data_IF_517405973457
#
_entry.id   IF_517405973457
#
_cell.length_a   1.000
_cell.length_b   1.000
_cell.length_c   1.000
_cell.angle_alpha   90.00
_cell.angle_beta   90.00
_cell.angle_gamma   90.00
#
_symmetry.space_group_name_H-M   'P 1'
#
loop_
_entity.id
_entity.type
_entity.pdbx_description
1 polymer ?
#
# COMPACT_ATOMS: atom_id res chain seq x y z
N UNK A 1 23.67 5.07 -22.89
CA UNK A 1 24.81 5.04 -24.07
C UNK A 1 26.13 4.95 -23.04
N UNK A 2 26.53 6.03 -21.92
CA UNK A 2 27.34 5.89 -20.97
C UNK A 2 27.60 4.63 -20.23
N UNK A 3 27.04 4.28 -19.27
CA UNK A 3 26.84 2.63 -18.72
C UNK A 3 27.07 1.95 -19.54
N UNK A 4 27.08 1.47 -20.81
CA UNK A 4 27.46 0.54 -21.83
C UNK A 4 29.19 0.42 -22.12
N UNK A 5 29.18 1.37 -22.59
CA UNK A 5 30.49 2.06 -22.66
C UNK A 5 31.54 1.56 -21.52
N UNK A 6 30.89 2.15 -20.04
CA UNK A 6 31.76 1.84 -19.19
C UNK A 6 31.77 0.34 -18.80
N UNK A 7 30.67 -0.04 -19.64
CA UNK A 7 31.13 -2.11 -19.39
C UNK A 7 31.81 -2.72 -20.12
N UNK A 8 31.55 -1.86 -21.26
CA UNK A 8 32.40 -2.33 -22.73
C UNK A 8 34.29 -2.08 -22.30
N UNK A 9 34.17 -1.10 -21.67
CA UNK A 9 35.75 -0.78 -20.89
C UNK A 9 36.25 -1.70 -19.82
N UNK A 10 35.23 -2.22 -18.92
CA UNK A 10 35.76 -3.33 -17.98
C UNK A 10 35.71 -4.41 -18.49
N UNK A 11 34.97 -4.72 -19.35
CA UNK A 11 34.88 -6.11 -19.83
C UNK A 11 36.29 -6.56 -20.86
N UNK A 12 36.95 -5.50 -21.65
CA UNK A 12 38.29 -5.65 -21.92
C UNK A 12 39.53 -4.95 -20.78
N UNK A 13 39.15 -4.49 -19.86
CA UNK A 13 40.27 -4.73 -19.19
C UNK A 13 40.59 -6.20 -18.40
N UNK A 14 39.52 -6.52 -17.97
CA UNK A 14 39.31 -8.04 -17.28
C UNK A 14 39.42 -8.88 -18.00
N UNK A 15 39.15 -9.30 -19.30
CA UNK A 15 39.02 -10.10 -20.57
C UNK A 15 37.86 -11.13 -20.10
N UNK A 16 36.44 -10.67 -20.33
CA UNK A 16 35.10 -11.07 -19.98
C UNK A 16 34.46 -10.68 -21.25
N UNK A 17 33.45 -11.34 -21.65
CA UNK A 17 32.92 -11.04 -22.55
C UNK A 17 31.56 -10.66 -21.60
N UNK A 18 30.86 -9.49 -22.63
CA UNK A 18 29.48 -9.14 -22.09
C UNK A 18 27.81 -9.74 -22.35
N UNK A 19 28.07 -10.81 -23.25
CA UNK A 19 27.56 -11.37 -23.68
C UNK A 19 26.93 -13.04 -22.93
N UNK A 20 28.27 -13.21 -22.06
CA UNK A 20 28.17 -13.93 -20.69
C UNK A 20 27.17 -13.56 -20.02
N UNK A 21 26.32 -15.38 -19.85
CA UNK A 21 25.38 -14.82 -18.51
C UNK A 21 26.02 -14.70 -17.02
N UNK A 22 25.28 -13.78 -16.62
CA UNK A 22 25.72 -13.37 -15.30
C UNK A 22 26.44 -14.43 -14.26
N UNK A 23 25.64 -15.48 -14.25
CA UNK A 23 25.53 -16.54 -13.29
C UNK A 23 26.88 -17.52 -13.77
N UNK A 24 27.60 -17.41 -14.58
CA UNK A 24 28.94 -17.76 -15.61
C UNK A 24 29.49 -16.87 -15.39
N UNK A 25 29.48 -15.83 -14.61
CA UNK A 25 30.94 -15.22 -14.74
C UNK A 25 31.62 -15.29 -13.74
N UNK A 26 32.91 -15.58 -13.61
CA UNK A 26 33.89 -15.75 -12.54
C UNK A 26 33.28 -14.67 -11.22
N UNK A 27 33.26 -15.45 -10.06
CA UNK A 27 32.72 -14.78 -8.89
C UNK A 27 33.51 -13.09 -8.72
N UNK A 28 34.84 -13.44 -9.03
CA UNK A 28 35.95 -11.77 -8.80
C UNK A 28 35.53 -11.07 -9.85
N UNK A 29 34.45 -11.36 -10.76
CA UNK A 29 34.32 -10.26 -11.94
C UNK A 29 33.01 -9.22 -11.54
N UNK A 30 32.03 -10.71 -10.79
CA UNK A 30 30.58 -10.58 -10.39
C UNK A 30 31.05 -8.92 -9.79
N UNK A 31 32.08 -9.57 -8.58
CA UNK A 31 32.33 -8.93 -7.21
C UNK A 31 32.99 -7.36 -7.83
N UNK A 32 33.90 -7.15 -8.59
CA UNK A 32 34.06 -5.84 -9.47
C UNK A 32 33.00 -5.45 -9.81
N UNK A 33 32.04 -5.64 -10.91
CA UNK A 33 30.79 -5.16 -11.66
C UNK A 33 30.28 -4.26 -10.09
N UNK A 34 29.70 -5.56 -8.89
CA UNK A 34 28.95 -4.87 -7.86
C UNK A 34 29.53 -3.79 -7.32
N UNK A 35 30.72 -4.10 -6.54
CA UNK A 35 31.05 -3.31 -5.67
C UNK A 35 32.54 -2.56 -6.10
N UNK A 36 32.71 -2.82 -7.09
CA UNK A 36 34.05 -2.04 -7.85
C UNK A 36 35.54 -2.41 -8.17
N UNK A 37 36.35 -1.33 -7.96
CA UNK A 37 37.32 -2.04 -8.49
C UNK A 37 38.91 -1.93 -7.35
N UNK A 38 38.05 -1.09 -6.21
CA UNK A 38 38.79 -0.85 -5.38
C UNK A 38 40.20 0.17 -5.42
N UNK A 39 41.50 0.44 -5.39
CA UNK A 39 42.35 1.08 -6.11
C UNK A 39 42.54 0.93 -7.64
N UNK A 40 42.53 -0.12 -7.95
CA UNK A 40 42.65 -0.88 -9.36
C UNK A 40 41.75 0.78 -10.78
N UNK A 41 42.98 1.60 -11.30
CA UNK A 41 42.40 2.43 -11.76
C UNK A 41 42.27 1.84 -13.90
N UNK A 42 40.96 1.80 -13.92
CA UNK A 42 40.85 0.95 -15.51
C UNK A 42 40.98 2.20 -16.68
N UNK A 43 40.87 1.93 -18.00
CA UNK A 43 41.15 3.01 -18.52
C UNK A 43 39.32 3.04 -19.16
N UNK A 44 38.85 3.77 -19.29
CA UNK A 44 37.65 3.78 -19.28
C UNK A 44 37.90 4.79 -21.36
N UNK A 45 36.97 4.44 -22.31
CA UNK A 45 36.91 5.16 -23.17
C UNK A 45 35.16 4.98 -23.37
N UNK A 46 35.20 6.69 -24.16
CA UNK A 46 33.73 7.22 -24.25
C UNK A 46 33.82 7.98 -25.32
N UNK A 47 32.51 7.60 -25.84
CA UNK A 47 32.28 8.39 -27.46
C UNK A 47 31.11 8.55 -27.20
N UNK A 48 30.35 10.37 -26.96
CA UNK A 48 29.26 10.92 -27.01
C UNK A 48 28.42 11.31 -28.64
N UNK A 49 29.44 11.06 -29.73
CA UNK A 49 29.14 11.32 -30.58
C UNK A 49 29.60 12.32 -31.58
N UNK A 50 30.01 12.98 -30.90
CA UNK A 50 31.05 14.85 -31.15
C UNK A 50 32.33 14.44 -30.66
N UNK A 51 33.27 14.24 -29.52
CA UNK A 51 33.97 13.90 -28.78
C UNK A 51 34.43 12.36 -28.46
N UNK A 52 35.97 11.87 -28.58
CA UNK A 52 36.46 10.74 -28.17
C UNK A 52 36.80 11.09 -27.01
N UNK A 53 37.11 10.86 -25.91
CA UNK A 53 37.89 10.85 -25.00
C UNK A 53 38.30 9.49 -23.82
N UNK A 54 39.11 9.72 -23.52
CA UNK A 54 39.77 8.65 -22.38
C UNK A 54 39.89 9.27 -21.36
N UNK A 55 39.68 8.49 -20.56
CA UNK A 55 39.79 8.77 -18.60
C UNK A 55 40.38 7.16 -17.93
N UNK A 56 41.10 7.94 -17.30
CA UNK A 56 42.06 6.64 -15.66
C UNK A 56 41.31 6.89 -14.24
N UNK A 57 40.59 5.88 -14.59
CA UNK A 57 40.18 6.28 -13.14
C UNK A 57 39.62 4.64 -12.30
N UNK A 58 39.37 4.62 -11.04
CA UNK A 58 38.91 3.53 -10.67
C UNK A 58 37.35 2.97 -10.86
N UNK A 59 37.08 2.42 -10.62
CA UNK A 59 35.49 1.69 -11.13
C UNK A 59 34.80 1.47 -9.84
N UNK A 60 34.22 2.55 -9.57
CA UNK A 60 33.31 3.32 -8.35
C UNK A 60 32.39 1.79 -7.86
N UNK A 61 31.80 0.86 -9.14
CA UNK A 61 30.66 -0.48 -8.79
C UNK A 61 29.42 0.14 -9.10
N UNK A 62 28.41 -0.78 -9.30
CA UNK A 62 27.02 -0.77 -9.56
C UNK A 62 26.46 -0.42 -8.01
N UNK A 63 26.48 -1.19 -7.29
CA UNK A 63 25.98 -1.01 -5.76
C UNK A 63 26.22 0.59 -5.01
N UNK A 64 27.68 0.87 -5.09
CA UNK A 64 27.85 2.30 -4.36
C UNK A 64 27.53 2.95 -5.03
N UNK A 65 27.84 3.21 -6.66
CA UNK A 65 26.64 4.29 -7.11
C UNK A 65 25.53 4.41 -6.96
N UNK A 66 24.66 3.29 -7.24
CA UNK A 66 23.46 3.35 -6.44
C UNK A 66 22.97 3.58 -5.10
N UNK A 67 23.66 3.34 -4.24
CA UNK A 67 23.74 3.78 -2.57
C UNK A 67 24.27 5.75 -2.54
N UNK A 68 25.26 5.97 -3.14
CA UNK A 68 25.72 7.11 -3.38
C UNK A 68 24.67 8.11 -3.79
N UNK A 69 23.72 7.42 -5.34
CA UNK A 69 22.79 8.20 -5.29
C UNK A 69 21.48 8.88 -4.88
N UNK A 70 21.46 7.28 -4.52
CA UNK A 70 20.01 7.64 -3.54
C UNK A 70 19.97 8.47 -2.27
N UNK A 71 21.09 8.83 -1.72
CA UNK A 71 21.66 9.75 -0.56
C UNK A 71 21.47 11.05 -1.26
N UNK A 72 21.88 11.04 -2.02
CA UNK A 72 22.87 12.33 -3.09
C UNK A 72 21.19 13.09 -3.75
N UNK A 73 20.47 12.26 -4.09
CA UNK A 73 19.20 12.82 -5.16
C UNK A 73 18.54 13.84 -4.08
N UNK A 74 17.69 14.76 -4.62
CA UNK A 74 16.63 15.39 -4.10
C UNK A 74 15.32 15.05 -4.77
N UNK A 75 15.14 14.25 -5.64
CA UNK A 75 14.37 13.78 -6.70
C UNK A 75 13.87 13.10 -5.46
N UNK A 76 12.50 12.60 -4.71
CA UNK A 76 11.84 11.40 -4.41
C UNK A 76 11.13 10.30 -5.60
N UNK A 77 11.83 11.22 -6.93
CA UNK A 77 11.71 9.92 -7.92
C UNK A 77 12.55 9.10 -8.34
N UNK A 78 13.71 9.72 -8.57
CA UNK A 78 15.04 9.31 -8.54
C UNK A 78 15.28 8.25 -7.29
N UNK A 79 14.73 8.66 -5.95
CA UNK A 79 14.94 7.84 -4.83
C UNK A 79 13.85 6.80 -4.95
N UNK A 80 12.29 6.59 -5.62
CA UNK A 80 11.50 5.48 -5.87
C UNK A 80 12.11 4.85 -7.19
N UNK A 81 12.95 5.27 -7.86
CA UNK A 81 13.27 4.67 -8.61
C UNK A 81 14.40 3.41 -8.61
N UNK A 82 15.66 4.15 -7.36
CA UNK A 82 16.62 3.55 -6.81
C UNK A 82 16.47 2.58 -5.69
N UNK A 83 15.32 2.57 -5.21
CA UNK A 83 14.76 1.85 -4.01
C UNK A 83 14.35 0.60 -4.41
N UNK A 84 13.84 0.30 -5.82
CA UNK A 84 13.14 -0.62 -6.70
C UNK A 84 14.34 -2.06 -6.59
N UNK A 85 15.81 -1.74 -6.52
CA UNK A 85 16.98 -2.33 -6.54
C UNK A 85 17.45 -2.78 -4.99
N UNK A 86 16.73 -2.51 -3.99
CA UNK A 86 17.09 -2.71 -2.68
C UNK A 86 15.79 -3.45 -2.34
N UNK A 87 16.12 -4.27 -1.68
CA UNK A 87 15.15 -5.62 -0.89
C UNK A 87 15.68 -5.17 0.95
N UNK A 88 14.36 -5.50 1.64
CA UNK A 88 14.50 -5.55 2.85
C UNK A 88 15.03 -6.99 3.45
N UNK A 89 15.99 -6.68 4.27
CA UNK A 89 16.96 -7.74 5.09
C UNK A 89 16.52 -7.85 6.75
N UNK A 90 16.51 -8.26 7.06
CA UNK A 90 16.44 -8.49 8.19
C UNK A 90 18.10 -7.89 8.71
N UNK A 91 17.67 -6.75 9.76
CA UNK A 91 19.59 -6.42 10.48
C UNK A 91 19.94 -7.52 11.22
N UNK A 92 21.28 -8.12 10.65
CA UNK A 92 22.47 -9.03 11.05
C UNK A 92 22.37 -9.43 12.96
N UNK A 93 22.38 -8.26 13.21
CA UNK A 93 22.56 -8.18 14.68
C UNK A 93 21.05 -8.46 15.57
N UNK A 94 20.25 -7.49 14.94
CA UNK A 94 19.06 -7.74 16.23
C UNK A 94 17.99 -8.16 15.16
N UNK A 95 18.42 -9.43 14.38
CA UNK A 95 17.70 -10.64 13.36
C UNK A 95 16.05 -9.80 13.59
N UNK A 96 15.73 -8.55 13.06
CA UNK A 96 14.40 -8.15 12.85
C UNK A 96 13.90 -7.82 14.32
N UNK A 97 14.57 -7.90 14.98
CA UNK A 97 13.56 -7.87 16.72
C UNK A 97 13.80 -5.97 16.69
N UNK A 98 14.38 -5.14 16.20
CA UNK A 98 14.70 -3.62 16.70
C UNK A 98 15.25 -3.73 17.66
N UNK A 99 15.94 -4.27 18.99
CA UNK A 99 16.09 -3.92 20.25
C UNK A 99 17.28 -4.58 20.21
N UNK A 100 18.06 -4.32 21.06
CA UNK A 100 19.63 -4.94 21.42
C UNK A 100 19.33 -5.85 22.71
N UNK A 101 20.10 -7.08 23.04
CA UNK A 101 19.77 -8.19 23.38
C UNK A 101 18.92 -7.67 25.41
N UNK A 102 20.19 -6.80 25.81
CA UNK A 102 19.76 -6.78 27.39
C UNK A 102 18.64 -5.88 27.43
N UNK A 103 17.76 -4.93 26.08
CA UNK A 103 16.08 -4.47 26.23
C UNK A 103 15.21 -5.60 26.29
N UNK A 104 15.71 -7.04 25.38
CA UNK A 104 15.21 -8.08 25.09
C UNK A 104 15.02 -8.70 26.42
N UNK A 105 15.89 -8.49 27.30
CA UNK A 105 15.75 -9.51 28.22
C UNK A 105 14.52 -9.29 29.35
N UNK A 106 13.79 -7.95 29.28
CA UNK A 106 13.15 -7.25 30.37
C UNK A 106 11.45 -8.11 29.52
N UNK A 107 11.68 -8.93 30.35
CA UNK A 107 9.76 -9.67 30.27
C UNK A 107 8.37 -9.38 31.45
N UNK A 108 7.65 -9.25 30.53
CA UNK A 108 6.71 -9.12 31.31
C UNK A 108 5.60 -10.32 30.88
N UNK A 109 4.61 -11.12 32.08
CA UNK A 109 4.23 -12.11 31.89
C UNK A 109 4.56 -13.21 30.99
N UNK A 110 6.11 -13.47 30.55
CA UNK A 110 6.96 -14.32 30.09
C UNK A 110 7.52 -13.66 28.63
N UNK A 111 6.92 -12.77 28.45
CA UNK A 111 6.82 -12.30 26.90
C UNK A 111 7.78 -10.91 27.07
N UNK A 112 9.06 -10.93 25.85
CA UNK A 112 9.51 -9.53 25.67
C UNK A 112 8.48 -8.73 24.94
N UNK A 113 9.08 -7.34 24.45
CA UNK A 113 8.29 -6.54 23.49
C UNK A 113 8.64 -6.77 22.35
N UNK A 114 9.32 -7.22 21.56
CA UNK A 114 9.16 -7.79 20.41
C UNK A 114 8.47 -9.23 20.42
N UNK A 115 8.20 -10.08 20.80
CA UNK A 115 6.96 -10.21 20.92
C UNK A 115 5.67 -10.01 21.10
N UNK A 116 5.47 -9.04 22.05
CA UNK A 116 4.24 -8.79 22.02
C UNK A 116 3.81 -8.03 20.54
N UNK A 117 4.88 -6.99 20.23
CA UNK A 117 4.73 -6.62 19.05
C UNK A 117 4.38 -7.23 18.47
N UNK A 118 4.73 -8.45 17.68
CA UNK A 118 3.86 -9.27 16.32
C UNK A 118 2.58 -9.50 17.14
N UNK A 119 2.23 -9.74 18.24
CA UNK A 119 0.80 -9.52 18.00
C UNK A 119 -0.06 -9.19 17.03
N UNK A 120 -1.56 -9.87 16.61
CA UNK A 120 -2.17 -8.45 16.22
C UNK A 120 -2.69 -7.62 17.48
N UNK A 121 -3.71 -6.70 17.04
CA UNK A 121 -4.09 -5.53 17.67
C UNK A 121 -5.12 -6.60 18.38
N UNK A 122 -5.93 -7.68 17.61
CA UNK A 122 -7.05 -8.16 18.71
C UNK A 122 -5.76 -8.78 19.83
N UNK A 123 -4.93 -9.68 19.33
CA UNK A 123 -4.27 -10.46 20.48
C UNK A 123 -3.18 -9.85 21.58
N UNK A 124 -3.19 -8.69 20.97
CA UNK A 124 -2.05 -7.48 21.84
C UNK A 124 -3.33 -7.39 22.74
N UNK A 125 -4.71 -6.59 22.21
CA UNK A 125 -5.42 -6.68 23.51
C UNK A 125 -6.12 -7.18 24.52
N UNK A 126 -6.15 -8.58 24.38
CA UNK A 126 -6.16 -9.53 25.02
C UNK A 126 -5.39 -10.02 25.66
N UNK A 127 -4.03 -10.01 25.44
CA UNK A 127 -2.92 -9.95 26.51
C UNK A 127 -2.79 -9.13 27.25
N UNK A 128 -2.74 -7.74 26.76
CA UNK A 128 -3.36 -6.42 27.97
C UNK A 128 -3.87 -6.51 28.93
N UNK A 129 -5.10 -7.21 28.54
CA UNK A 129 -6.64 -7.11 29.29
C UNK A 129 -5.88 -8.52 30.45
N UNK A 130 -5.66 -9.43 29.90
CA UNK A 130 -4.81 -10.26 30.58
C UNK A 130 -3.71 -10.66 32.22
N UNK A 131 -3.33 -9.01 31.90
CA UNK A 131 -2.14 -8.61 32.83
C UNK A 131 -2.60 -8.32 34.36
N UNK A 132 -4.43 -7.82 34.07
CA UNK A 132 -4.99 -7.53 35.32
C UNK A 132 -4.79 -8.80 36.06
N UNK A 133 -4.64 -9.96 35.24
CA UNK A 133 -4.74 -10.95 36.50
C UNK A 133 -3.46 -11.14 36.89
N UNK A 134 -2.32 -10.97 36.49
CA UNK A 134 -1.10 -11.95 36.27
C UNK A 134 0.13 -10.35 36.94
N UNK A 135 -0.01 -9.51 36.87
CA UNK A 135 0.29 -8.95 37.83
C UNK A 135 0.14 -8.70 39.52
N UNK A 136 1.28 -8.17 40.03
CA UNK A 136 1.25 -8.18 41.61
C UNK A 136 0.88 -6.67 42.17
N UNK A 137 0.13 -7.05 43.03
CA UNK A 137 -0.78 -5.79 43.90
C UNK A 137 0.34 -4.64 43.62
N UNK A 138 1.65 -4.62 43.09
CA UNK A 138 2.37 -3.49 43.60
C UNK A 138 2.72 -2.97 42.52
N UNK A 139 2.91 -3.43 41.24
CA UNK A 139 2.58 -3.88 39.68
C UNK A 139 1.67 -2.85 39.06
N UNK A 140 0.20 -3.95 39.25
CA UNK A 140 -0.76 -2.99 39.19
C UNK A 140 -1.06 -1.67 39.53
N UNK A 141 -0.83 -1.23 40.64
CA UNK A 141 -0.67 0.03 41.23
C UNK A 141 -0.26 1.16 40.45
N UNK A 142 1.25 0.54 39.99
CA UNK A 142 2.08 1.22 39.11
C UNK A 142 1.36 1.42 37.32
N UNK A 143 1.22 -0.01 37.02
CA UNK A 143 1.26 0.07 35.45
C UNK A 143 -0.43 0.40 35.21
N UNK A 144 -1.87 0.86 36.42
CA UNK A 144 -2.81 1.31 36.03
C UNK A 144 -3.09 2.04 35.22
N UNK A 145 -2.27 3.75 35.12
CA UNK A 145 -2.18 4.57 34.22
C UNK A 145 -2.34 4.15 32.52
N UNK A 146 -0.97 3.30 32.59
CA UNK A 146 -0.15 3.08 31.37
C UNK A 146 -1.00 2.01 30.50
N UNK A 147 -1.58 0.69 31.83
CA UNK A 147 -2.36 0.15 30.72
C UNK A 147 -3.44 0.43 30.50
N UNK A 148 -4.57 1.09 30.93
CA UNK A 148 -5.44 2.03 30.51
C UNK A 148 -5.36 2.42 29.17
N UNK A 149 -4.89 3.20 29.41
CA UNK A 149 -3.96 4.34 28.25
C UNK A 149 -3.66 3.21 26.77
N UNK A 150 -2.91 2.49 27.23
CA UNK A 150 -2.49 1.39 25.68
C UNK A 150 -3.94 0.29 25.54
N UNK A 151 -5.00 0.13 26.12
CA UNK A 151 -5.93 -0.63 26.00
C UNK A 151 -7.27 0.54 24.97
N UNK A 152 -6.83 1.79 25.97
CA UNK A 152 -7.84 2.67 24.90
C UNK A 152 -7.97 2.71 23.53
N UNK A 153 -6.09 3.03 22.93
CA UNK A 153 -6.01 3.27 21.61
C UNK A 153 -6.19 1.72 20.91
N UNK A 154 -5.35 0.45 21.51
CA UNK A 154 -6.12 -0.64 20.84
C UNK A 154 -7.22 -0.87 20.89
N UNK A 155 -8.38 -0.25 21.94
CA UNK A 155 -9.61 -0.37 21.23
C UNK A 155 -10.10 0.27 20.24
N UNK A 156 -9.57 1.74 20.15
CA UNK A 156 -9.83 2.53 18.79
C UNK A 156 -9.21 2.15 17.60
N UNK A 157 -8.24 1.37 17.74
CA UNK A 157 -8.09 0.53 16.04
C UNK A 157 -8.84 -1.04 15.86
N UNK A 158 -9.21 -1.38 16.86
CA UNK A 158 -9.91 -2.60 16.67
C UNK A 158 -11.78 -1.66 16.20
N UNK A 159 -11.90 -0.51 16.91
CA UNK A 159 -13.13 -0.17 16.50
C UNK A 159 -13.23 0.71 14.64
N UNK A 160 -11.85 1.17 14.61
CA UNK A 160 -11.96 1.30 12.78
C UNK A 160 -11.20 0.16 12.20
N UNK A 161 -11.39 -1.24 12.49
CA UNK A 161 -11.48 -2.50 11.69
C UNK A 161 -9.81 -2.86 11.32
N UNK A 162 -9.18 -2.72 12.14
CA UNK A 162 -7.63 -2.82 12.12
C UNK A 162 -7.30 -4.07 12.97
N UNK A 163 -7.86 -4.83 13.18
CA UNK A 163 -7.94 -6.09 14.73
C UNK A 163 -6.96 -6.92 13.43
N UNK A 164 -6.52 -7.07 12.56
CA UNK A 164 -5.47 -8.11 11.54
C UNK A 164 -4.22 -7.30 11.75
N UNK A 165 -4.15 -6.11 11.88
CA UNK A 165 -2.57 -5.76 11.62
C UNK A 165 -1.82 -5.45 12.94
N UNK A 166 -0.71 -5.74 12.91
CA UNK A 166 0.55 -6.54 13.98
C UNK A 166 1.13 -4.83 13.99
N UNK A 167 1.56 -4.98 15.56
CA UNK A 167 2.17 -3.32 16.19
C UNK A 167 3.46 -3.20 15.71
N UNK A 168 4.20 -4.70 14.92
CA UNK A 168 5.51 -4.41 14.42
C UNK A 168 5.36 -4.03 12.85
N UNK A 169 4.34 -3.99 12.51
CA UNK A 169 3.92 -3.77 11.24
C UNK A 169 4.77 -1.99 10.81
N UNK A 170 5.65 -2.36 9.60
CA UNK A 170 6.23 -0.96 8.63
C UNK A 170 5.25 -0.08 8.39
N UNK A 171 5.24 1.15 8.58
CA UNK A 171 4.27 2.14 7.99
C UNK A 171 4.35 1.86 7.13
N UNK A 172 5.44 1.79 5.62
CA UNK A 172 5.43 1.78 4.31
C UNK A 172 4.64 0.82 3.07
N UNK A 173 4.53 -0.50 4.75
CA UNK A 173 3.44 -1.94 4.03
C UNK A 173 2.15 -1.50 4.19
N UNK A 174 1.53 -0.18 4.46
CA UNK A 174 0.47 -0.11 5.13
C UNK A 174 -0.84 0.75 3.65
N UNK A 175 -1.45 0.18 3.23
CA UNK A 175 -2.40 0.92 2.38
C UNK A 175 -2.97 2.20 2.85
N UNK A 176 -3.23 2.95 1.85
CA UNK A 176 -4.00 4.40 2.45
C UNK A 176 -4.82 4.47 3.00
N UNK A 177 -6.11 3.46 3.47
CA UNK A 177 -6.90 3.40 4.30
C UNK A 177 -6.15 2.94 5.62
N UNK A 178 -5.89 1.52 5.23
CA UNK A 178 -5.34 1.39 6.75
C UNK A 178 -4.28 3.00 7.51
N UNK A 179 -3.26 3.37 6.39
CA UNK A 179 -2.59 4.44 7.00
C UNK A 179 -3.95 5.68 7.75
N UNK A 180 -5.08 5.95 6.91
CA UNK A 180 -6.26 7.21 7.44
C UNK A 180 -6.44 6.53 8.38
N UNK A 181 -7.12 5.47 9.05
CA UNK A 181 -7.71 5.04 10.25
C UNK A 181 -6.74 4.58 11.59
N UNK A 182 -5.16 4.59 10.99
CA UNK A 182 -4.24 4.71 12.43
C UNK A 182 -4.06 5.76 12.56
N UNK A 183 -4.09 7.08 11.87
CA UNK A 183 -4.28 8.74 12.46
C UNK A 183 -5.40 8.81 12.87
N UNK A 184 -7.29 8.20 12.30
CA UNK A 184 -7.68 8.58 13.17
C UNK A 184 -8.09 8.08 14.27
N UNK A 185 -7.27 7.20 14.79
CA UNK A 185 -7.34 6.34 16.13
C UNK A 185 -6.26 6.79 16.60
N UNK A 186 -5.18 7.39 16.20
CA UNK A 186 -4.25 8.27 17.55
C UNK A 186 -4.91 9.42 17.60
N UNK A 187 -5.48 10.41 16.87
CA UNK A 187 -6.62 11.41 17.22
C UNK A 187 -7.40 10.97 18.01
N UNK A 188 -8.45 10.17 17.91
CA UNK A 188 -9.28 9.85 18.34
C UNK A 188 -9.37 9.22 20.28
N UNK A 189 -7.96 8.75 20.09
CA UNK A 189 -7.05 8.57 21.76
C UNK A 189 -6.53 9.66 22.38
N UNK A 190 -6.90 10.93 21.69
CA UNK A 190 -6.04 11.78 22.58
C UNK A 190 -7.15 12.36 23.43
N UNK A 191 -8.09 12.01 23.57
CA UNK A 191 -9.54 12.57 24.25
C UNK A 191 -9.83 13.87 24.24
N UNK A 192 -9.34 14.51 22.90
CA UNK A 192 -9.61 16.10 22.83
C UNK A 192 -11.12 16.29 22.98
N UNK A 193 -11.69 17.66 23.41
CA UNK A 193 -12.96 17.90 23.48
C UNK A 193 -12.41 19.53 22.78
N UNK A 194 -13.98 19.81 22.21
CA UNK A 194 -13.63 20.98 21.31
C UNK A 194 -13.15 21.22 20.01
N UNK A 195 -12.58 20.22 19.67
CA UNK A 195 -11.93 20.18 18.38
C UNK A 195 -12.67 19.80 17.50
N UNK A 196 -12.44 20.32 15.85
CA UNK A 196 -13.09 20.60 14.75
C UNK A 196 -12.26 19.19 14.17
N UNK A 197 -12.78 17.85 13.94
CA UNK A 197 -12.19 16.94 13.06
C UNK A 197 -12.96 16.85 11.40
N UNK A 198 -11.97 17.03 10.30
CA UNK A 198 -12.32 17.40 8.78
C UNK A 198 -11.86 15.89 8.66
N UNK A 199 -12.80 15.41 7.91
CA UNK A 199 -12.44 13.74 7.08
C UNK A 199 -12.66 13.55 6.17
N UNK A 200 -12.00 13.22 4.95
CA UNK A 200 -12.28 12.63 3.65
C UNK A 200 -12.12 11.61 3.23
N UNK A 201 -13.11 10.74 2.79
CA UNK A 201 -13.52 9.34 2.36
C UNK A 201 -12.94 8.76 3.26
N UNK A 202 -13.97 8.69 4.86
CA UNK A 202 -13.00 7.73 5.83
C UNK A 202 -13.08 6.29 5.41
N UNK A 203 -14.29 5.87 4.94
CA UNK A 203 -14.78 4.20 4.32
C UNK A 203 -13.97 3.79 3.27
N UNK A 204 -13.20 4.86 2.73
CA UNK A 204 -12.62 4.21 1.67
C UNK A 204 -12.26 2.58 1.74
N UNK A 205 -12.04 1.60 0.55
CA UNK A 205 -11.16 0.42 1.19
C UNK A 205 -11.92 -0.48 2.04
N UNK A 206 -13.25 0.04 2.76
CA UNK A 206 -13.26 -0.88 3.60
C UNK A 206 -14.12 -1.52 3.64
N UNK A 207 -14.97 -2.64 3.81
CA UNK A 207 -16.08 -3.78 4.12
C UNK A 207 -16.97 -3.38 4.71
N UNK A 208 -18.12 -3.29 4.23
CA UNK A 208 -19.87 -2.45 4.64
C UNK A 208 -19.60 -2.95 6.35
N UNK A 209 -19.17 -4.82 6.52
CA UNK A 209 -18.72 -4.74 8.39
C UNK A 209 -18.00 -4.04 8.90
N UNK A 210 -17.22 -3.07 8.16
CA UNK A 210 -16.36 -2.49 9.03
C UNK A 210 -16.96 -0.64 9.19
N UNK A 211 -17.35 -0.79 8.19
CA UNK A 211 -18.12 1.00 7.80
C UNK A 211 -18.63 1.04 9.27
N UNK A 212 -20.05 -0.17 9.76
CA UNK A 212 -20.67 0.59 10.92
C UNK A 212 -19.73 0.36 12.31
N UNK A 213 -18.59 0.26 12.56
CA UNK A 213 -17.49 0.46 13.27
C UNK A 213 -17.00 1.84 13.34
N UNK A 214 -16.61 2.74 11.77
CA UNK A 214 -16.72 3.63 11.65
C UNK A 214 -17.13 4.78 12.05
N UNK A 215 -18.16 4.39 11.63
CA UNK A 215 -19.69 5.49 11.91
C UNK A 215 -19.43 5.54 13.48
N UNK A 216 -20.06 4.04 14.32
CA UNK A 216 -19.90 4.64 16.02
C UNK A 216 -18.76 5.19 15.87
N UNK A 217 -17.47 5.02 15.62
CA UNK A 217 -16.73 5.72 16.13
C UNK A 217 -16.17 7.18 15.73
N UNK A 218 -16.65 8.00 14.89
CA UNK A 218 -17.52 8.96 14.26
C UNK A 218 -18.65 9.83 15.29
N UNK A 219 -19.20 9.07 15.26
CA UNK A 219 -20.63 9.23 16.70
C UNK A 219 -19.80 9.55 18.28
N UNK A 220 -19.15 8.49 18.50
CA UNK A 220 -18.59 8.62 19.67
C UNK A 220 -17.20 10.18 20.07
N UNK A 221 -17.06 10.23 18.88
CA UNK A 221 -15.94 11.71 18.92
C UNK A 221 -17.36 12.93 18.91
N UNK A 222 -17.99 13.10 18.18
CA UNK A 222 -18.89 14.02 18.21
C UNK A 222 -19.74 14.08 19.72
N UNK A 223 -19.86 12.58 20.35
CA UNK A 223 -20.44 12.59 21.91
C UNK A 223 -19.71 13.48 22.70
N UNK A 224 -18.31 13.43 22.48
CA UNK A 224 -17.12 13.95 23.73
C UNK A 224 -16.88 15.20 23.49
N UNK A 225 -17.73 16.31 22.46
CA UNK A 225 -18.10 17.66 22.44
C UNK A 225 -17.51 17.80 21.81
N UNK A 226 -17.10 16.91 19.98
CA UNK A 226 -16.20 17.40 19.03
C UNK A 226 -17.53 17.55 18.05
N UNK A 227 -16.76 18.43 16.99
CA UNK A 227 -17.44 18.88 15.80
C UNK A 227 -16.80 17.94 14.55
N UNK A 228 -17.71 16.90 13.95
CA UNK A 228 -16.91 16.02 13.12
C UNK A 228 -17.42 16.45 11.70
N UNK A 229 -16.89 16.64 10.36
CA UNK A 229 -17.34 16.64 9.09
C UNK A 229 -16.55 15.72 8.52
N UNK A 230 -17.78 15.35 7.42
CA UNK A 230 -17.03 13.80 6.69
C UNK A 230 -17.20 14.17 5.24
N UNK A 231 -16.18 14.13 4.29
CA UNK A 231 -16.67 13.96 2.99
C UNK A 231 -16.67 13.01 2.30
N UNK A 232 -18.21 12.41 2.22
CA UNK A 232 -18.13 11.05 1.99
C UNK A 232 -19.23 10.48 1.11
N UNK A 233 -19.07 9.51 0.30
CA UNK A 233 -20.43 9.10 -0.57
C UNK A 233 -21.13 7.82 -0.22
N UNK A 234 -20.53 7.34 0.99
CA UNK A 234 -21.21 6.21 1.18
C UNK A 234 -22.70 6.26 1.81
N UNK A 235 -23.66 5.33 1.74
CA UNK A 235 -25.36 5.71 1.68
C UNK A 235 -25.21 5.63 3.68
N UNK A 236 -24.79 4.71 4.23
CA UNK A 236 -24.98 4.43 5.73
C UNK A 236 -24.39 5.51 6.53
N UNK A 237 -23.45 5.97 5.85
CA UNK A 237 -22.75 7.17 6.49
C UNK A 237 -23.67 8.22 6.60
N UNK A 238 -23.98 8.94 5.14
CA UNK A 238 -24.69 9.88 5.06
C UNK A 238 -26.24 9.95 5.91
N UNK A 239 -26.37 8.54 5.73
CA UNK A 239 -28.30 7.97 7.14
C UNK A 239 -27.81 8.59 8.08
N UNK A 240 -26.58 8.13 8.87
CA UNK A 240 -26.28 8.15 10.06
C UNK A 240 -25.67 9.73 10.43
N UNK A 241 -25.40 10.30 9.49
CA UNK A 241 -25.14 12.22 9.84
C UNK A 241 -26.44 12.85 10.58
N UNK A 242 -25.92 13.52 11.39
CA UNK A 242 -27.02 14.34 11.96
C UNK A 242 -27.66 15.75 11.05
N UNK A 243 -26.56 16.43 9.98
CA UNK A 243 -26.36 17.14 9.08
C UNK A 243 -25.82 16.65 7.64
N UNK A 244 -26.76 17.07 6.84
CA UNK A 244 -25.96 16.74 5.17
C UNK A 244 -26.01 18.29 4.70
N UNK A 245 -24.71 18.22 4.31
CA UNK A 245 -24.53 19.26 2.89
C UNK A 245 -24.42 18.90 1.43
N UNK A 246 -25.53 19.03 0.59
CA UNK A 246 -25.19 18.09 -0.61
C UNK A 246 -24.69 19.08 -1.87
N UNK A 247 -23.61 19.06 -2.32
CA UNK A 247 -23.24 20.02 -3.61
C UNK A 247 -23.50 19.28 -4.69
N UNK A 248 -23.73 20.20 -5.64
CA UNK A 248 -24.10 20.36 -7.35
C UNK A 248 -24.42 21.36 -7.83
N UNK A 249 -25.57 21.05 -8.52
CA UNK A 249 -26.06 20.11 -9.51
C UNK A 249 -25.47 18.84 -10.04
N UNK A 250 -23.94 19.12 -10.52
CA UNK A 250 -23.23 18.74 -11.84
C UNK A 250 -21.97 18.95 -11.05
N UNK A 251 -20.91 18.58 -11.58
CA UNK A 251 -19.75 18.36 -11.64
C UNK A 251 -19.04 19.97 -12.35
N UNK A 252 -17.62 19.95 -12.04
CA UNK A 252 -16.47 21.29 -12.72
C UNK A 252 -17.84 22.83 -12.77
N UNK A 253 -17.61 23.32 -14.15
CA UNK A 253 -18.39 24.73 -14.16
C UNK A 253 -19.93 24.97 -13.41
N UNK A 254 -20.54 23.66 -13.25
CA UNK A 254 -21.64 23.36 -13.26
C UNK A 254 -22.15 23.33 -11.98
N UNK A 255 -21.58 22.85 -11.13
CA UNK A 255 -21.49 22.51 -9.67
C UNK A 255 -20.68 23.56 -8.58
N UNK A 256 -20.49 23.30 -7.23
CA UNK A 256 -19.96 23.97 -6.48
C UNK A 256 -20.68 24.78 -5.69
N UNK A 257 -22.51 25.02 -6.09
CA UNK A 257 -23.78 25.24 -5.33
C UNK A 257 -24.33 24.17 -4.61
N UNK A 258 -24.53 24.85 -3.02
CA UNK A 258 -25.20 23.83 -2.25
C UNK A 258 -26.86 23.82 -2.89
N UNK A 259 -26.96 22.86 -3.01
CA UNK A 259 -28.39 21.91 -3.63
C UNK A 259 -29.50 21.61 -3.05
N UNK A 260 -28.88 21.12 -1.66
CA UNK A 260 -29.78 20.97 -0.12
C UNK A 260 -28.74 20.97 0.94
N UNK A 261 -29.28 21.61 1.57
CA UNK A 261 -28.84 20.78 3.53
C UNK A 261 -29.76 20.47 4.57
N UNK A 262 -29.37 19.85 5.95
CA UNK A 262 -30.20 19.44 6.55
C UNK A 262 -30.29 17.99 6.83
N UNK A 263 -31.50 17.79 7.46
CA UNK A 263 -31.64 16.24 7.66
C UNK A 263 -31.62 15.48 6.50
N UNK A 264 -31.43 13.62 6.96
CA UNK A 264 -31.52 12.86 5.74
C UNK A 264 -33.07 13.49 5.08
N UNK A 265 -34.09 13.35 5.87
CA UNK A 265 -35.26 14.24 4.94
C UNK A 265 -35.38 15.69 3.93
N UNK A 266 -34.78 16.37 4.42
CA UNK A 266 -35.00 17.92 3.86
C UNK A 266 -34.01 17.29 2.68
N UNK A 267 -32.82 16.70 2.76
CA UNK A 267 -32.46 16.19 1.15
C UNK A 267 -32.97 15.39 0.04
N UNK A 268 -34.04 14.36 1.27
CA UNK A 268 -34.81 13.41 0.25
C UNK A 268 -35.71 14.06 -0.53
N UNK A 269 -36.65 15.14 0.42
CA UNK A 269 -37.53 16.03 -0.03
C UNK A 269 -37.12 17.53 -1.18
N UNK A 270 -36.00 17.49 -1.70
CA UNK A 270 -35.46 18.29 -2.36
C UNK A 270 -35.13 18.28 -3.94
N UNK A 271 -35.75 18.33 -4.51
CA UNK A 271 -36.14 18.07 -6.19
C UNK A 271 -34.85 18.25 -6.77
N UNK A 272 -34.00 19.09 -6.70
CA UNK A 272 -32.96 19.31 -7.22
C UNK A 272 -31.60 18.62 -6.45
N UNK A 273 -31.50 17.90 -5.40
CA UNK A 273 -31.15 17.20 -4.85
C UNK A 273 -30.92 15.65 -5.64
N UNK A 274 -29.89 15.06 -6.43
CA UNK A 274 -29.44 14.26 -6.89
C UNK A 274 -29.04 13.09 -6.45
N UNK A 275 -28.42 13.33 -4.75
CA UNK A 275 -28.49 12.58 -3.73
C UNK A 275 -29.63 12.00 -3.28
N UNK A 276 -30.25 13.17 -3.17
CA UNK A 276 -31.97 13.11 -2.37
C UNK A 276 -32.73 11.71 -2.96
N UNK A 277 -32.42 12.19 -4.71
CA UNK A 277 -33.08 10.88 -5.61
C UNK A 277 -32.62 9.49 -5.34
N UNK A 278 -31.43 9.00 -4.98
CA UNK A 278 -30.79 8.28 -5.24
C UNK A 278 -30.67 7.70 -3.40
N UNK A 279 -30.68 8.15 -2.11
CA UNK A 279 -31.14 8.17 -0.93
C UNK A 279 -32.66 7.65 -0.75
N UNK A 280 -33.72 8.59 -1.86
CA UNK A 280 -34.88 8.08 -1.35
C UNK A 280 -35.74 6.13 -2.29
N UNK A 281 -34.19 6.17 -3.42
CA UNK A 281 -34.66 5.01 -4.37
C UNK A 281 -35.79 5.63 -5.24
N UNK A 282 -36.19 6.49 -5.08
CA UNK A 282 -36.15 7.19 -7.01
C UNK A 282 -35.59 6.44 -8.15
N UNK A 283 -34.53 7.07 -8.11
CA UNK A 283 -33.08 6.95 -8.82
C UNK A 283 -32.47 5.52 -8.27
N UNK A 284 -32.02 4.14 -9.10
CA UNK A 284 -31.10 3.76 -8.79
C UNK A 284 -30.11 2.91 -9.96
N UNK A 285 -29.35 2.52 -9.61
CA UNK A 285 -28.89 1.71 -10.59
C UNK A 285 -29.23 0.16 -10.76
N UNK A 286 -29.50 -0.26 -11.95
CA UNK A 286 -30.65 -1.05 -12.21
C UNK A 286 -29.91 -2.66 -12.18
N UNK A 287 -29.86 -3.16 -11.38
CA UNK A 287 -28.95 -4.68 -11.50
C UNK A 287 -29.38 -5.52 -12.92
N UNK A 288 -28.43 -5.66 -13.57
CA UNK A 288 -28.79 -6.77 -14.89
C UNK A 288 -29.16 -8.00 -14.44
N UNK A 289 -30.24 -8.31 -15.17
CA UNK A 289 -30.80 -9.52 -15.13
C UNK A 289 -30.21 -10.89 -15.71
N UNK A 290 -29.59 -10.35 -16.82
CA UNK A 290 -28.34 -11.55 -17.14
C UNK A 290 -27.35 -11.40 -17.12
N UNK A 291 -26.29 -12.17 -16.22
CA UNK A 291 -24.92 -11.96 -16.28
C UNK A 291 -24.28 -12.54 -17.58
N UNK A 292 -23.38 -11.65 -17.86
CA UNK A 292 -22.33 -12.39 -18.88
C UNK A 292 -21.79 -13.66 -18.44
N UNK A 293 -21.12 -14.77 -18.99
CA UNK A 293 -20.74 -15.75 -18.72
C UNK A 293 -19.14 -16.02 -19.23
N UNK A 294 -18.28 -16.72 -19.18
CA UNK A 294 -17.14 -17.15 -19.96
C UNK A 294 -16.85 -17.26 -21.42
N UNK A 295 -16.26 -15.81 -21.96
CA UNK A 295 -16.32 -16.23 -23.65
C UNK A 295 -16.19 -17.67 -24.04
N UNK A 296 -16.69 -18.38 -24.57
CA UNK A 296 -16.67 -19.72 -25.24
C UNK A 296 -15.84 -21.04 -23.80
N UNK A 297 -16.15 -20.19 -22.83
CA UNK A 297 -15.66 -21.31 -21.14
C UNK A 297 -14.43 -21.74 -21.15
N UNK A 298 -13.75 -19.82 -21.80
CA UNK A 298 -12.17 -19.71 -21.20
C UNK A 298 -12.21 -19.09 -20.08
N UNK A 299 -11.28 -19.82 -19.18
CA UNK A 299 -10.38 -19.29 -17.90
C UNK A 299 -9.24 -18.57 -17.91
N UNK A 300 -8.69 -17.49 -17.25
CA UNK A 300 -7.38 -17.37 -16.53
C UNK A 300 -7.44 -17.95 -15.35
N UNK A 301 -6.55 -18.23 -15.04
CA UNK A 301 -6.53 -19.50 -14.04
C UNK A 301 -4.85 -19.02 -13.06
N UNK A 302 -4.43 -19.10 -12.03
CA UNK A 302 -3.82 -19.07 -11.20
C UNK A 302 -3.98 -20.16 -10.01
N UNK A 303 -3.10 -21.18 -9.92
CA UNK A 303 -2.98 -22.13 -8.86
C UNK A 303 -1.92 -22.06 -7.60
N UNK A 304 -2.48 -22.83 -6.52
CA UNK A 304 -1.89 -22.68 -5.42
C UNK A 304 -0.65 -21.17 -4.59
N UNK A 305 -1.74 -20.01 -5.03
CA UNK A 305 -0.78 -18.81 -3.83
C UNK A 305 -0.42 -18.98 -2.64
N UNK A 306 0.18 -18.77 -2.27
CA UNK A 306 0.64 -18.70 -0.99
C UNK A 306 1.66 -17.58 -0.75
N UNK A 307 1.07 -16.80 -0.78
CA UNK A 307 1.99 -15.02 -1.01
C UNK A 307 1.17 -14.78 0.70
N UNK A 308 2.01 -13.92 1.57
CA UNK A 308 1.44 -13.56 2.74
C UNK A 308 0.70 -13.96 3.56
N UNK A 309 -0.43 -13.94 3.59
CA UNK A 309 -1.67 -14.91 4.38
C UNK A 309 -2.73 -15.86 3.14
N UNK A 310 -2.09 -15.89 1.93
CA UNK A 310 -2.75 -16.90 1.15
C UNK A 310 -2.28 -18.33 1.33
N UNK A 311 -3.22 -19.13 1.96
CA UNK A 311 -3.50 -20.92 2.09
C UNK A 311 -3.40 -21.47 0.50
N UNK A 312 -2.97 -21.55 0.00
CA UNK A 312 -2.52 -22.29 -1.12
C UNK A 312 -3.78 -22.17 -2.13
N UNK A 313 -4.00 -20.79 -2.71
CA UNK A 313 -5.91 -20.66 -2.99
C UNK A 313 -5.64 -20.58 -4.63
N UNK A 314 -6.69 -20.93 -5.25
CA UNK A 314 -6.52 -21.22 -6.42
C UNK A 314 -7.62 -19.92 -6.90
N UNK A 315 -7.17 -19.30 -8.33
CA UNK A 315 -8.22 -18.71 -8.94
C UNK A 315 -8.90 -18.83 -10.14
N UNK A 316 -9.89 -18.75 -10.55
CA UNK A 316 -10.42 -18.95 -11.78
C UNK A 316 -11.26 -17.41 -12.06
N UNK A 317 -10.95 -16.94 -13.10
CA UNK A 317 -11.41 -15.72 -13.94
C UNK A 317 -11.94 -16.05 -15.34
N UNK A 318 -13.11 -15.96 -15.23
CA UNK A 318 -13.55 -15.94 -16.99
C UNK A 318 -13.54 -14.79 -17.64
N UNK A 319 -13.28 -15.73 -18.69
CA UNK A 319 -12.37 -14.28 -19.85
C UNK A 319 -13.67 -13.80 -20.29
N UNK A 320 -13.59 -12.35 -20.77
CA UNK A 320 -14.82 -11.30 -21.34
C UNK A 320 -15.98 -11.33 -20.44
N UNK A 321 -15.56 -10.75 -19.16
CA UNK A 321 -16.40 -10.82 -18.06
C UNK A 321 -16.24 -9.59 -17.44
N UNK A 322 -16.60 -8.58 -16.58
CA UNK A 322 -16.31 -7.82 -15.45
C UNK A 322 -16.30 -8.76 -14.03
N UNK A 323 -15.35 -8.78 -13.71
CA UNK A 323 -15.26 -10.24 -12.90
C UNK A 323 -15.04 -9.23 -11.21
N UNK A 324 -15.44 -9.06 -9.53
CA UNK A 324 -15.45 -8.41 -8.51
C UNK A 324 -15.22 -9.42 -8.01
N UNK A 325 -13.46 -8.82 -7.35
CA UNK A 325 -12.53 -9.49 -6.29
C UNK A 325 -13.37 -8.48 -4.73
N UNK A 326 -13.94 -9.25 -3.45
CA UNK A 326 -14.56 -8.65 -2.53
C UNK A 326 -14.04 -9.51 -1.30
N UNK A 327 -14.63 -8.92 -0.28
CA UNK A 327 -13.99 -9.53 1.17
C UNK A 327 -13.33 -8.63 2.44
N UNK A 328 -13.66 -8.99 3.51
CA UNK A 328 -12.77 -8.12 4.46
C UNK A 328 -11.74 -7.67 4.32
N UNK A 329 -11.21 -6.14 5.04
CA UNK A 329 -9.90 -6.05 5.21
C UNK A 329 -8.93 -6.46 4.77
N UNK A 330 -7.82 -6.72 5.10
CA UNK A 330 -6.76 -7.92 5.05
C UNK A 330 -6.70 -9.13 5.03
N UNK A 331 -7.89 -9.71 4.11
CA UNK A 331 -8.72 -10.69 3.39
C UNK A 331 -7.20 -11.61 2.50
N UNK A 332 -6.44 -10.41 1.83
CA UNK A 332 -5.20 -10.74 1.22
C UNK A 332 -5.74 -11.00 -0.58
N UNK A 333 -7.06 -9.76 -0.79
CA UNK A 333 -7.48 -9.68 -1.79
C UNK A 333 -6.46 -8.87 -2.73
N UNK A 334 -5.72 -7.74 -2.75
CA UNK A 334 -4.55 -7.29 -2.90
C UNK A 334 -3.58 -8.68 -3.23
N UNK A 335 -3.00 -8.77 -2.26
CA UNK A 335 -2.29 -10.23 -2.22
C UNK A 335 -2.19 -11.27 -3.76
N UNK A 336 -3.48 -11.73 -3.76
CA UNK A 336 -4.03 -12.53 -4.74
C UNK A 336 -3.68 -11.45 -6.47
N UNK A 337 -4.63 -11.01 -6.27
CA UNK A 337 -4.97 -9.87 -7.40
C UNK A 337 -3.52 -9.22 -8.35
N UNK A 338 -3.12 -8.30 -7.34
CA UNK A 338 -1.93 -7.32 -7.72
C UNK A 338 -0.44 -7.79 -7.27
N UNK A 339 -0.61 -8.24 -6.09
CA UNK A 339 1.21 -8.85 -5.82
C UNK A 339 1.55 -10.23 -6.60
N UNK A 340 0.52 -10.94 -6.74
CA UNK A 340 0.54 -12.29 -7.17
C UNK A 340 0.30 -12.12 -9.31
N UNK A 341 -1.01 -12.15 -9.10
CA UNK A 341 -1.64 -12.21 -10.48
C UNK A 341 -1.25 -11.21 -11.18
N UNK A 342 -1.08 -10.40 -11.21
CA UNK A 342 -1.04 -8.89 -12.38
C UNK A 342 0.65 -8.94 -12.42
N UNK A 343 1.86 -9.23 -11.17
CA UNK A 343 2.56 -8.97 -11.43
C UNK A 343 3.44 -10.47 -12.52
N UNK A 344 2.65 -11.50 -12.06
CA UNK A 344 2.86 -12.75 -13.06
C UNK A 344 2.51 -12.39 -14.19
N UNK A 345 1.95 -11.81 -14.68
CA UNK A 345 1.14 -11.97 -16.49
C UNK A 345 1.71 -10.37 -16.45
N UNK A 346 2.62 -9.42 -15.70
CA UNK A 346 3.00 -8.36 -15.92
C UNK A 346 4.40 -9.02 -16.86
N UNK A 347 5.01 -10.02 -15.78
CA UNK A 347 6.64 -10.48 -16.37
C UNK A 347 6.06 -11.28 -17.26
N UNK A 348 5.66 -11.83 -17.93
CA UNK A 348 5.35 -12.92 -18.92
C UNK A 348 4.96 -11.63 -19.92
N UNK A 349 3.74 -11.04 -20.13
CA UNK A 349 3.98 -10.00 -21.27
C UNK A 349 4.55 -9.02 -21.63
N UNK A 350 5.55 -8.18 -20.34
CA UNK A 350 6.12 -7.39 -21.10
C UNK A 350 7.55 -7.63 -21.36
N UNK A 351 7.57 -9.13 -21.49
CA UNK A 351 9.09 -9.36 -21.91
C UNK A 351 10.29 -9.49 -20.79
N UNK A 352 9.84 -9.51 -19.55
CA UNK A 352 10.93 -9.09 -18.45
C UNK A 352 11.19 -8.01 -17.84
N UNK A 353 10.33 -6.63 -18.61
CA UNK A 353 10.36 -5.13 -18.22
C UNK A 353 9.93 -5.17 -16.33
N UNK A 354 8.82 -6.03 -16.16
CA UNK A 354 8.40 -5.57 -14.93
C UNK A 354 9.48 -6.01 -13.49
N UNK A 355 9.95 -5.11 -13.51
CA UNK A 355 10.60 -5.67 -11.88
C UNK A 355 9.93 -5.75 -10.41
N UNK A 356 8.68 -6.12 -10.49
CA UNK A 356 7.86 -6.73 -9.56
C UNK A 356 7.90 -8.16 -9.59
N UNK A 357 8.92 -8.99 -8.94
CA UNK A 357 8.52 -10.36 -8.76
C UNK A 357 6.61 -10.70 -8.65
N UNK A 358 6.30 -11.51 -8.93
CA UNK A 358 4.80 -12.00 -8.19
C UNK A 358 5.09 -12.79 -6.60
N UNK A 359 4.10 -12.98 -6.18
CA UNK A 359 4.07 -13.52 -4.69
C UNK A 359 4.25 -15.32 -5.09
N UNK A 360 4.47 -16.08 -4.14
CA UNK A 360 4.65 -17.57 -4.18
C UNK A 360 3.36 -18.12 -4.71
N UNK A 361 3.22 -18.52 -5.87
CA UNK A 361 2.19 -19.27 -6.29
C UNK A 361 2.60 -20.92 -7.14
N UNK A 362 1.81 -22.01 -7.88
CA UNK A 362 2.82 -23.45 -8.10
C UNK A 362 2.72 -22.79 -9.58
N UNK A 363 1.48 -22.68 -10.31
CA UNK A 363 1.21 -22.41 -12.14
C UNK A 363 0.06 -21.60 -12.21
N UNK A 364 0.14 -21.54 -13.81
CA UNK A 364 -1.45 -20.27 -14.39
C UNK A 364 -1.01 -21.37 -15.30
N UNK A 365 -2.58 -20.83 -15.92
CA UNK A 365 -3.46 -21.50 -17.05
C UNK A 365 -4.11 -19.59 -17.78
N UNK A 366 -4.06 -20.05 -19.51
CA UNK A 366 -4.73 -19.36 -20.15
C UNK A 366 -4.33 -17.95 -19.94
N UNK A 367 -3.16 -17.73 -19.87
CA UNK A 367 -2.48 -16.68 -19.94
C UNK A 367 -1.82 -16.40 -21.55
N UNK A 368 -2.39 -16.72 -22.26
CA UNK A 368 -2.67 -17.17 -23.62
C UNK A 368 -3.32 -16.32 -24.67
N UNK A 369 -4.39 -16.32 -23.49
CA UNK A 369 -6.30 -15.03 -23.67
C UNK A 369 -5.79 -14.10 -23.48
N UNK A 370 -4.95 -13.75 -22.99
CA UNK A 370 -4.17 -12.03 -22.74
C UNK A 370 -3.35 -11.51 -23.25
N UNK A 371 -3.54 -10.35 -24.02
CA UNK A 371 -2.39 -9.77 -24.94
C UNK A 371 -1.61 -8.61 -23.69
N UNK A 372 -2.18 -7.78 -23.26
CA UNK A 372 -1.76 -7.06 -22.32
C UNK A 372 -2.82 -6.57 -20.85
N UNK A 373 -1.89 -6.53 -19.78
CA UNK A 373 -2.05 -6.84 -18.82
C UNK A 373 -2.11 -5.10 -18.02
N UNK A 374 -2.92 -4.00 -17.24
CA UNK A 374 -3.32 -2.75 -16.94
C UNK A 374 -3.65 -2.52 -15.44
N UNK A 375 -2.29 -1.90 -14.87
CA UNK A 375 -2.91 -1.40 -13.42
C UNK A 375 -3.68 0.19 -13.42
N UNK A 376 -4.67 0.14 -12.94
CA UNK A 376 -5.41 1.31 -12.86
C UNK A 376 -5.65 1.52 -11.56
N UNK A 377 -4.70 2.50 -10.31
CA UNK A 377 -4.96 2.78 -9.26
C UNK A 377 -5.81 3.95 -9.15
N UNK A 378 -6.84 3.86 -8.36
CA UNK A 378 -7.38 5.39 -8.02
C UNK A 378 -6.56 6.21 -7.32
N UNK A 379 -5.59 5.86 -6.43
CA UNK A 379 -4.99 6.72 -5.96
C UNK A 379 -3.93 6.94 -6.40
N UNK A 380 -3.80 6.59 -8.01
CA UNK A 380 -2.70 7.39 -8.56
C UNK A 380 -3.46 8.41 -9.73
N UNK A 381 -4.47 8.37 -9.86
CA UNK A 381 -5.35 9.23 -10.64
C UNK A 381 -6.04 10.28 -9.92
N UNK A 382 -6.41 10.19 -8.71
CA UNK A 382 -6.54 11.12 -7.51
C UNK A 382 -5.51 12.38 -7.19
N UNK A 383 -3.81 12.11 -7.29
CA UNK A 383 -3.18 13.30 -6.98
C UNK A 383 -2.75 14.41 -8.62
N UNK A 384 -3.78 15.09 -8.72
CA UNK A 384 -3.37 16.22 -10.34
C UNK A 384 -2.50 16.88 -10.13
N UNK A 385 -1.97 17.05 -8.40
CA UNK A 385 -0.49 17.81 -8.66
C UNK A 385 0.32 17.69 -8.66
N UNK A 386 0.75 15.81 -8.75
CA UNK A 386 2.23 15.87 -9.37
C UNK A 386 2.43 16.23 -11.00
N UNK A 387 3.21 17.00 -11.31
CA UNK A 387 3.90 17.24 -12.62
C UNK A 387 3.69 16.52 -13.36
N UNK A 388 3.92 14.91 -13.05
CA UNK A 388 4.10 13.77 -13.93
C UNK A 388 2.29 13.58 -14.55
N UNK A 389 1.57 13.61 -14.30
CA UNK A 389 0.37 13.35 -14.88
C UNK A 389 -0.18 14.14 -15.64
N UNK A 390 -0.04 15.77 -15.87
CA UNK A 390 0.13 16.15 -16.58
C UNK A 390 0.68 15.82 -17.66
N UNK A 391 1.80 15.29 -17.85
CA UNK A 391 2.82 14.80 -18.92
C UNK A 391 2.31 13.82 -19.86
N UNK A 392 1.36 12.62 -18.96
CA UNK A 392 0.97 11.53 -19.43
C UNK A 392 -0.91 11.88 -19.78
N UNK A 393 -1.22 13.09 -19.63
CA UNK A 393 -2.60 13.55 -19.98
C UNK A 393 -2.69 14.39 -21.42
N UNK A 394 -1.20 14.88 -21.27
CA UNK A 394 -1.34 16.09 -21.95
C UNK A 394 -1.18 14.75 -23.42
N UNK A 395 -0.15 13.63 -23.62
CA UNK A 395 -0.09 12.52 -24.24
C UNK A 395 -1.22 11.63 -24.99
N UNK A 396 -2.15 11.69 -24.10
CA UNK A 396 -3.57 10.57 -24.50
C UNK A 396 -4.49 11.47 -24.88
N UNK A 397 -4.46 13.11 -25.22
CA UNK A 397 -5.66 14.12 -25.89
C UNK A 397 -4.49 14.54 -26.84
N UNK A 398 -3.77 14.18 -27.55
CA UNK A 398 -3.13 14.16 -29.34
C UNK A 398 -2.75 12.89 -29.85
N UNK A 399 -3.96 12.48 -29.48
CA UNK A 399 -4.08 10.96 -30.98
C UNK A 399 -5.75 10.98 -31.29
#
# INVERSE_FOLDING_TARGET
MYYAQTLSSLAKHYKFSLDTKWKKLPKKIQDIILYGSDEEEIKFHYDDGYEKYDTKKTFEGVVNNLERRYLETDSDWKREEISQYQSETNCEKCKGLRLKEEALCVKINKLNISEVTRFSIEDAQKWFLSLENTLTLRDKKIAQHILKEINERLNFLLNVGLNYLTLSRESGTLSGGESQRIRLASQIGSGLTGVLYVLDEPSIGLHQRDNKKLIAALKRLRDLGNTVIVVEHDVETMESADHIIDLGPEAGLNGGNVTAQGSLKNIIDTKESITGDYLSGKKFIEIPKKRKTAKNGRFLEILGATGNNLKNVDLKIPIGTFTCVTGVSGSGKSTLILQTLFNALNLLLNNNKSRKLPKAFKNYKGTELIDKVIDLSLIHISEPTRPRLISYAGFCLKK
#
